data_IF_800059166083
#
_entry.id   IF_800059166083
#
_cell.length_a   1.000
_cell.length_b   1.000
_cell.length_c   1.000
_cell.angle_alpha   90.00
_cell.angle_beta   90.00
_cell.angle_gamma   90.00
#
_symmetry.space_group_name_H-M   'P 1'
#
loop_
_entity.id
_entity.type
_entity.pdbx_description
1 polymer ?
#
# COMPACT_ATOMS: atom_id res chain seq x y z
N UNK A 1 3.27 -19.42 -0.28
CA UNK A 1 2.44 -17.62 -0.58
C UNK A 1 4.21 -16.85 -0.89
N UNK A 2 4.39 -15.81 -1.84
CA UNK A 2 5.15 -15.38 -2.53
C UNK A 2 5.59 -14.01 -1.31
N UNK A 3 7.26 -13.78 -0.98
CA UNK A 3 7.40 -13.16 -0.01
C UNK A 3 7.10 -11.65 -0.51
N UNK A 4 7.01 -10.62 0.34
CA UNK A 4 7.08 -9.54 -0.33
C UNK A 4 7.55 -8.90 -1.25
N UNK A 5 8.78 -9.00 -1.40
CA UNK A 5 10.05 -8.49 -2.14
C UNK A 5 9.75 -9.49 -3.29
N UNK A 6 9.66 -10.48 -3.71
CA UNK A 6 9.16 -11.21 -4.58
C UNK A 6 7.71 -10.99 -5.57
N UNK A 7 6.69 -10.41 -4.42
CA UNK A 7 5.66 -9.79 -4.63
C UNK A 7 5.97 -8.23 -5.32
N UNK A 8 6.46 -7.21 -5.03
CA UNK A 8 7.44 -6.21 -5.20
C UNK A 8 8.17 -6.59 -6.94
N UNK A 9 9.04 -7.51 -7.25
CA UNK A 9 9.96 -7.30 -8.19
C UNK A 9 9.14 -7.27 -9.65
N UNK A 10 7.98 -7.97 -9.71
CA UNK A 10 7.58 -7.47 -11.65
C UNK A 10 7.22 -6.46 -11.45
N UNK A 11 6.92 -5.35 -10.61
CA UNK A 11 6.82 -3.91 -10.37
C UNK A 11 7.96 -2.82 -11.03
N UNK A 12 8.84 -3.40 -10.55
CA UNK A 12 10.17 -2.59 -11.22
C UNK A 12 10.65 -3.01 -12.91
N UNK A 13 10.00 -4.00 -13.67
CA UNK A 13 9.25 -3.84 -14.77
C UNK A 13 8.37 -2.91 -15.44
N UNK A 14 7.79 -2.49 -14.79
CA UNK A 14 6.96 -1.05 -14.81
C UNK A 14 7.61 0.36 -15.17
N UNK A 15 8.66 0.05 -15.50
CA UNK A 15 9.50 1.74 -15.10
C UNK A 15 8.91 2.65 -16.46
N UNK A 16 9.00 2.07 -17.52
CA UNK A 16 8.50 2.38 -19.00
C UNK A 16 6.71 2.99 -18.70
N UNK A 17 6.35 4.15 -19.16
CA UNK A 17 4.62 4.25 -19.33
C UNK A 17 4.28 3.23 -20.64
N UNK A 18 3.19 3.00 -19.91
CA UNK A 18 2.13 2.03 -20.88
C UNK A 18 0.82 3.01 -20.97
N UNK A 19 0.36 3.00 -22.15
CA UNK A 19 -0.57 3.21 -22.02
C UNK A 19 -1.88 2.09 -22.53
N UNK A 20 -3.29 2.45 -22.27
CA UNK A 20 -4.14 1.79 -22.44
C UNK A 20 -4.07 0.38 -21.69
N UNK A 21 -3.36 0.22 -20.84
CA UNK A 21 -3.43 -1.17 -19.96
C UNK A 21 -4.81 -1.51 -18.98
N UNK A 22 -5.16 -2.85 -18.78
CA UNK A 22 -6.39 -3.10 -17.66
C UNK A 22 -7.29 -2.68 -18.35
N UNK A 23 -8.16 -2.03 -17.09
CA UNK A 23 -9.23 -1.01 -17.49
C UNK A 23 -9.09 0.24 -17.53
N UNK A 24 -7.91 0.96 -17.23
CA UNK A 24 -7.53 2.23 -17.06
C UNK A 24 -7.09 2.91 -18.51
N UNK A 25 -7.65 3.93 -18.61
CA UNK A 25 -7.33 4.97 -19.92
C UNK A 25 -6.24 5.84 -19.60
N UNK A 26 -5.17 5.38 -18.21
CA UNK A 26 -3.73 6.45 -18.50
C UNK A 26 -3.14 6.15 -18.81
N UNK A 27 -1.96 6.50 -18.63
CA UNK A 27 -0.67 6.35 -19.12
C UNK A 27 -0.18 5.64 -17.45
N UNK A 28 0.06 4.31 -17.51
CA UNK A 28 0.55 3.84 -16.28
C UNK A 28 2.40 3.48 -16.00
N UNK A 29 2.90 3.78 -15.05
CA UNK A 29 4.12 3.52 -14.88
C UNK A 29 4.52 3.22 -13.28
N UNK A 30 5.23 2.12 -13.01
CA UNK A 30 5.42 2.09 -11.69
C UNK A 30 7.02 2.66 -11.53
N UNK A 31 7.62 2.56 -9.93
CA UNK A 31 8.91 2.87 -9.24
C UNK A 31 8.97 2.58 -8.20
N UNK A 32 9.65 1.74 -7.46
CA UNK A 32 10.48 0.90 -6.32
C UNK A 32 11.46 1.30 -6.61
N UNK A 33 11.53 1.77 -5.00
CA UNK A 33 13.13 2.53 -4.26
C UNK A 33 13.85 1.88 -3.79
N UNK A 34 15.04 2.17 -3.32
CA UNK A 34 15.68 1.08 -2.56
C UNK A 34 14.94 0.44 -1.30
N UNK A 35 15.79 -0.69 -0.80
CA UNK A 35 15.58 -0.65 0.51
C UNK A 35 15.64 0.25 1.76
N UNK A 36 14.85 0.42 2.60
CA UNK A 36 15.00 1.19 4.16
C UNK A 36 16.19 0.60 4.47
N UNK A 37 16.61 1.83 5.71
CA UNK A 37 18.02 0.75 6.91
C UNK A 37 16.58 0.43 8.00
N UNK A 38 17.34 -0.52 8.62
CA UNK A 38 17.18 -0.92 9.57
C UNK A 38 16.85 0.01 10.54
N UNK A 39 17.84 1.00 11.12
CA UNK A 39 17.72 2.35 12.10
C UNK A 39 16.51 3.56 11.31
N UNK A 40 16.61 3.33 10.28
CA UNK A 40 15.40 4.06 9.62
C UNK A 40 13.99 3.57 9.87
N UNK A 41 13.61 2.19 10.07
CA UNK A 41 12.55 2.05 10.29
C UNK A 41 12.32 1.84 12.05
N UNK A 42 13.32 1.66 12.98
CA UNK A 42 13.32 1.52 14.27
C UNK A 42 13.47 2.77 14.58
N UNK A 43 13.98 3.97 14.21
CA UNK A 43 13.34 5.30 14.72
C UNK A 43 12.21 5.41 14.68
N UNK A 44 11.09 5.46 13.77
CA UNK A 44 9.62 5.91 13.58
C UNK A 44 8.67 4.86 13.77
N UNK A 45 8.80 3.60 14.12
CA UNK A 45 8.25 2.53 14.39
C UNK A 45 8.98 1.46 15.58
N UNK A 46 8.45 1.56 16.85
CA UNK A 46 9.24 0.77 17.74
C UNK A 46 8.50 -0.77 17.54
N UNK A 47 9.53 -1.53 18.19
CA UNK A 47 9.95 -3.01 17.81
C UNK A 47 8.26 -3.74 18.43
N UNK A 48 7.56 -2.87 18.93
CA UNK A 48 6.15 -3.48 19.62
C UNK A 48 4.79 -3.50 18.93
N UNK A 49 4.90 -2.77 17.80
CA UNK A 49 3.98 -2.03 16.62
C UNK A 49 4.53 -2.16 15.34
N UNK A 50 5.34 -2.77 15.21
CA UNK A 50 6.12 -3.03 13.89
C UNK A 50 5.65 -4.54 13.14
N UNK A 51 4.45 -4.51 12.47
CA UNK A 51 4.24 -5.96 11.89
C UNK A 51 5.42 -6.79 11.30
N UNK A 52 5.33 -7.76 10.79
CA UNK A 52 6.62 -8.39 10.32
C UNK A 52 6.32 -8.30 8.66
N UNK A 53 5.11 -8.17 8.53
CA UNK A 53 5.18 -8.16 7.12
C UNK A 53 5.41 -6.18 6.29
N UNK A 54 5.23 -5.52 7.33
CA UNK A 54 5.31 -3.83 7.39
C UNK A 54 7.41 -3.70 7.41
N UNK A 55 7.88 -4.26 8.16
CA UNK A 55 9.56 -4.63 8.27
C UNK A 55 9.88 -5.25 6.58
N UNK A 56 9.38 -6.30 6.49
CA UNK A 56 9.46 -6.65 5.05
C UNK A 56 9.43 -6.08 3.73
N UNK A 57 8.61 -5.19 3.77
CA UNK A 57 7.76 -4.23 3.13
C UNK A 57 9.40 -3.39 3.07
N UNK A 58 9.69 -2.45 3.78
CA UNK A 58 10.54 -1.38 3.85
C UNK A 58 11.98 -2.24 3.17
N UNK A 59 12.15 -3.26 3.99
CA UNK A 59 13.50 -3.83 3.81
C UNK A 59 13.34 -4.52 2.38
N UNK A 60 12.71 -3.95 1.85
CA UNK A 60 12.11 -4.77 0.55
C UNK A 60 12.24 -3.71 -0.82
N UNK A 61 11.91 -1.93 0.25
CA UNK A 61 11.45 -1.12 -0.73
C UNK A 61 11.27 -0.12 0.45
N UNK A 62 11.93 0.97 0.18
CA UNK A 62 11.67 2.21 1.58
C UNK A 62 10.27 2.51 1.04
N UNK A 63 10.05 2.71 -0.37
CA UNK A 63 8.86 3.79 -1.06
C UNK A 63 8.37 3.22 -2.37
N UNK A 64 7.46 3.28 -2.96
CA UNK A 64 6.87 2.49 -4.08
C UNK A 64 5.48 3.60 -4.71
N UNK A 65 5.77 3.69 -5.99
CA UNK A 65 4.38 4.00 -6.39
C UNK A 65 4.26 2.99 -7.64
N UNK A 66 3.23 2.92 -7.68
CA UNK A 66 2.52 1.29 -8.30
C UNK A 66 1.70 1.78 -9.23
N UNK A 67 1.69 1.05 -10.48
CA UNK A 67 0.49 1.79 -11.67
C UNK A 67 0.38 3.32 -11.10
N UNK A 68 1.00 4.57 -11.38
CA UNK A 68 1.19 5.72 -10.48
C UNK A 68 0.93 5.88 -12.63
N UNK A 69 -0.17 6.93 -12.84
CA UNK A 69 -0.71 8.01 -14.08
C UNK A 69 0.19 9.15 -13.90
N UNK A 70 1.53 8.92 -14.40
CA UNK A 70 2.56 9.67 -14.80
C UNK A 70 1.61 11.36 -15.25
N UNK A 71 0.78 11.24 -16.38
CA UNK A 71 0.15 12.42 -16.67
C UNK A 71 -0.36 13.05 -15.53
N UNK A 72 -1.01 12.90 -14.51
CA UNK A 72 -2.21 13.88 -13.48
C UNK A 72 -1.81 13.20 -12.58
N UNK A 73 -1.37 12.16 -12.39
CA UNK A 73 -1.37 11.49 -10.44
C UNK A 73 -2.87 11.16 -9.84
N UNK A 74 -3.28 10.86 -10.82
CA UNK A 74 -4.93 10.52 -10.05
C UNK A 74 -5.21 8.88 -10.07
N UNK A 75 -4.21 8.28 -10.64
CA UNK A 75 -4.51 6.38 -10.43
C UNK A 75 -2.89 6.36 -9.66
N UNK A 76 -3.43 4.57 -9.28
CA UNK A 76 -2.36 4.05 -8.93
C UNK A 76 -1.99 4.09 -6.87
N UNK A 77 -0.91 3.16 -6.44
CA UNK A 77 -0.75 3.39 -5.21
C UNK A 77 0.81 3.49 -5.11
N UNK A 78 0.67 4.36 -3.85
CA UNK A 78 1.67 5.34 -3.36
C UNK A 78 2.24 4.34 -1.99
N UNK A 79 2.62 3.46 -2.01
CA UNK A 79 3.72 2.81 -1.19
C UNK A 79 4.58 3.84 0.06
N UNK A 80 3.95 4.18 1.35
CA UNK A 80 5.02 5.16 2.28
C UNK A 80 6.09 4.43 2.60
N UNK A 81 6.69 5.73 3.05
CA UNK A 81 7.75 5.33 3.24
C UNK A 81 7.46 5.03 5.09
N UNK A 82 8.37 4.61 5.92
CA UNK A 82 8.79 4.40 7.12
C UNK A 82 7.87 5.81 7.78
N UNK A 83 8.74 6.71 7.61
CA UNK A 83 7.94 7.93 8.40
C UNK A 83 7.10 8.38 8.65
N UNK A 84 6.71 8.50 6.46
CA UNK A 84 5.07 8.89 6.18
C UNK A 84 3.78 8.22 6.79
N UNK A 85 4.25 6.76 6.53
CA UNK A 85 2.99 5.55 7.28
C UNK A 85 2.92 5.55 8.52
N UNK A 86 3.57 6.22 9.57
CA UNK A 86 3.65 6.34 10.65
C UNK A 86 3.66 7.27 11.39
N UNK A 87 3.60 8.94 10.19
CA UNK A 87 2.83 9.91 10.33
C UNK A 87 1.22 9.93 10.46
N UNK A 88 1.16 8.90 9.03
CA UNK A 88 -0.37 8.84 8.47
C UNK A 88 -1.15 8.37 9.16
N UNK A 89 -0.30 7.32 9.83
CA UNK A 89 -1.27 6.36 10.27
C UNK A 89 -1.96 7.47 11.87
N UNK A 90 -0.48 8.30 12.63
CA UNK A 90 -1.35 9.12 13.95
C UNK A 90 -2.10 9.55 13.46
N UNK A 91 -2.54 10.07 12.27
CA UNK A 91 -3.23 11.15 11.66
C UNK A 91 -4.80 10.56 11.90
N UNK A 92 -4.63 9.14 11.04
CA UNK A 92 -5.80 8.40 11.16
C UNK A 92 -6.45 8.26 12.52
N UNK A 93 -5.78 7.57 13.37
CA UNK A 93 -6.41 7.22 14.49
C UNK A 93 -6.62 8.49 15.49
N UNK A 94 -6.28 9.51 15.64
CA UNK A 94 -6.62 10.92 16.02
C UNK A 94 -7.64 11.68 15.04
N UNK A 95 -7.62 11.55 13.94
CA UNK A 95 -8.87 11.84 13.03
C UNK A 95 -10.07 10.83 13.43
N UNK A 96 -9.88 9.78 13.54
CA UNK A 96 -10.94 8.77 13.18
C UNK A 96 -10.82 7.45 14.17
N UNK A 97 -10.64 8.15 15.57
CA UNK A 97 -10.35 6.95 16.68
C UNK A 97 -11.29 5.50 17.09
N UNK A 98 -12.63 5.83 16.21
CA UNK A 98 -12.98 4.50 16.45
C UNK A 98 -13.32 4.01 15.58
N UNK A 99 -12.42 4.28 13.80
CA UNK A 99 -12.27 3.42 12.48
C UNK A 99 -10.79 2.65 12.52
N UNK A 100 -9.87 2.64 13.17
CA UNK A 100 -8.52 2.62 13.19
C UNK A 100 -8.17 1.72 14.71
N UNK A 101 -7.96 0.78 14.64
CA UNK A 101 -7.42 -0.14 15.75
C UNK A 101 -5.71 0.32 16.11
N UNK A 102 -5.64 0.25 17.32
CA UNK A 102 -4.16 0.69 18.04
C UNK A 102 -3.01 -0.09 17.66
N UNK A 103 -3.16 -1.53 16.57
CA UNK A 103 -2.65 -2.12 15.56
C UNK A 103 -2.29 -2.02 14.56
N UNK A 104 -3.40 -1.07 14.27
CA UNK A 104 -3.09 -0.93 12.09
C UNK A 104 -2.50 0.24 11.71
N UNK A 105 -1.55 -0.11 10.73
CA UNK A 105 -0.61 0.40 9.77
C UNK A 105 -0.91 1.51 8.76
N UNK A 106 -1.04 2.74 8.65
CA UNK A 106 -1.19 2.80 7.22
C UNK A 106 -0.12 2.81 6.63
N UNK A 107 -0.26 1.87 5.43
CA UNK A 107 1.20 1.78 4.67
C UNK A 107 1.10 2.07 3.27
N UNK A 108 -0.13 2.55 2.72
CA UNK A 108 -0.24 3.20 1.49
C UNK A 108 -1.12 4.60 1.04
N UNK A 109 -1.14 5.12 0.16
CA UNK A 109 -2.46 6.07 0.07
C UNK A 109 -2.63 6.10 -1.35
N UNK A 110 -3.87 5.48 -2.14
CA UNK A 110 -4.29 5.52 -3.42
C UNK A 110 -4.40 7.01 -3.86
N UNK A 111 -3.87 7.21 -4.84
CA UNK A 111 -3.76 8.08 -5.67
C UNK A 111 -5.20 8.87 -6.47
N UNK A 112 -5.92 9.84 -6.48
CA UNK A 112 -7.04 10.28 -7.08
C UNK A 112 -8.53 10.26 -5.98
N UNK A 113 -8.82 9.57 -5.03
CA UNK A 113 -9.99 9.40 -4.70
C UNK A 113 -9.85 9.05 -2.89
N UNK A 114 -8.78 9.57 -2.31
CA UNK A 114 -8.39 10.10 -0.85
C UNK A 114 -8.10 8.31 -0.18
N UNK A 115 -8.47 7.14 -0.41
CA UNK A 115 -8.45 5.92 0.53
C UNK A 115 -7.27 5.68 1.01
N UNK A 116 -6.99 4.52 1.65
CA UNK A 116 -5.50 4.33 2.46
C UNK A 116 -5.56 2.84 2.21
N UNK A 117 -4.05 2.11 2.07
CA UNK A 117 -4.38 0.66 2.67
C UNK A 117 -3.59 0.71 3.56
N UNK A 118 -4.53 -0.05 4.28
CA UNK A 118 -4.00 -0.65 6.03
C UNK A 118 -3.84 -2.12 5.95
N UNK A 119 -2.92 -2.07 6.60
CA UNK A 119 -2.36 -3.23 7.14
C UNK A 119 -3.04 -3.59 8.82
N UNK A 120 -3.37 -4.75 8.67
CA UNK A 120 -4.10 -5.16 9.96
C UNK A 120 -2.86 -6.14 10.83
N UNK A 121 -3.13 -6.04 12.56
CA UNK A 121 -2.13 -6.76 13.12
C UNK A 121 -2.28 -8.49 12.63
N UNK A 122 -3.25 -8.83 11.76
CA UNK A 122 -3.39 -10.48 11.62
C UNK A 122 -2.84 -10.71 10.49
N UNK A 123 -1.65 -9.13 9.65
CA UNK A 123 -1.37 -9.31 7.89
C UNK A 123 -2.64 -9.01 7.22
N UNK A 124 -4.04 -9.14 7.83
CA UNK A 124 -4.67 -8.56 6.78
C UNK A 124 -4.83 -7.26 5.95
N UNK A 125 -5.26 -6.91 4.45
CA UNK A 125 -4.98 -5.82 4.06
C UNK A 125 -6.45 -5.15 3.84
N UNK A 126 -7.03 -4.09 4.54
CA UNK A 126 -8.06 -3.12 4.23
C UNK A 126 -7.57 -2.09 3.23
N UNK A 127 -9.18 -1.53 2.61
CA UNK A 127 -8.87 0.03 2.10
C UNK A 127 -9.61 0.78 3.13
N UNK A 128 -8.99 1.66 3.93
CA UNK A 128 -10.05 2.51 4.58
C UNK A 128 -10.35 3.62 3.52
N UNK A 129 -11.73 3.56 3.75
CA UNK A 129 -12.82 4.61 2.65
C UNK A 129 -12.49 5.95 3.48
N UNK A 130 -12.72 7.08 2.86
CA UNK A 130 -12.11 8.61 3.61
C UNK A 130 -13.91 9.04 4.46
N UNK A 131 -14.80 8.10 4.18
CA UNK A 131 -16.60 8.56 4.58
C UNK A 131 -16.73 7.88 5.63
N UNK A 132 -16.48 6.51 5.47
CA UNK A 132 -17.17 5.27 5.71
C UNK A 132 -16.77 4.77 6.92
N UNK A 133 -17.44 3.96 7.80
CA UNK A 133 -16.81 3.64 9.04
C UNK A 133 -15.99 2.09 8.98
N UNK A 134 -14.90 2.38 9.63
CA UNK A 134 -14.72 0.34 9.98
C UNK A 134 -15.06 -0.68 9.01
N UNK A 135 -16.17 -0.95 9.31
CA UNK A 135 -16.95 -2.04 9.36
C UNK A 135 -17.69 -2.12 8.00
N UNK A 136 -17.07 -0.83 7.25
CA UNK A 136 -17.54 -1.13 5.54
C UNK A 136 -16.22 -0.99 4.99
N UNK A 137 -15.03 -1.10 5.60
CA UNK A 137 -13.76 -1.13 5.00
C UNK A 137 -13.97 -2.09 4.33
N UNK A 138 -13.85 -2.47 2.83
CA UNK A 138 -13.27 -3.82 2.20
C UNK A 138 -11.83 -4.24 2.39
N UNK A 139 -11.98 -5.49 3.06
CA UNK A 139 -10.50 -6.47 3.01
C UNK A 139 -10.89 -6.66 1.79
N UNK A 140 -9.28 -6.46 0.87
CA UNK A 140 -9.01 -6.37 -0.76
C UNK A 140 -7.69 -8.33 -0.31
N UNK A 141 -7.03 -8.36 0.94
CA UNK A 141 -6.60 -9.30 0.26
C UNK A 141 -6.15 -10.24 2.00
N UNK A 142 -5.52 -11.22 2.35
CA UNK A 142 -5.55 -11.64 3.71
C UNK A 142 -4.06 -11.18 4.48
N UNK A 143 -3.33 -11.17 3.16
CA UNK A 143 -1.31 -10.77 3.27
C UNK A 143 -1.43 -9.62 2.41
N UNK A 144 -0.23 -9.36 2.88
CA UNK A 144 0.69 -7.91 1.93
C UNK A 144 1.14 -8.42 0.20
N UNK A 145 1.67 -9.72 0.18
CA UNK A 145 2.52 -10.59 -0.98
C UNK A 145 0.95 -10.51 -1.48
N UNK A 146 0.29 -10.88 -1.04
CA UNK A 146 -1.35 -11.63 -2.24
C UNK A 146 -1.57 -9.86 -2.89
N UNK A 147 -2.35 -9.12 -1.57
CA UNK A 147 -2.56 -7.85 -2.03
C UNK A 147 -1.89 -7.18 -3.40
N UNK A 148 -0.34 -7.19 -2.93
CA UNK A 148 0.83 -7.23 -4.50
C UNK A 148 0.81 -7.83 -5.63
N UNK A 149 0.25 -8.98 -5.24
CA UNK A 149 0.26 -9.98 -6.79
C UNK A 149 -1.10 -9.36 -7.14
N UNK A 150 -2.10 -9.74 -6.64
CA UNK A 150 -3.81 -9.01 -7.19
C UNK A 150 -3.59 -8.13 -7.63
N UNK A 151 -3.12 -6.93 -6.80
CA UNK A 151 -2.79 -5.45 -7.51
C UNK A 151 -2.16 -5.90 -8.54
N UNK A 152 -1.40 -6.13 -9.25
CA UNK A 152 -0.52 -6.56 -10.19
C UNK A 152 -1.63 -7.64 -11.33
N UNK A 153 -2.12 -8.32 -10.99
CA UNK A 153 -2.57 -8.92 -12.02
C UNK A 153 -3.61 -8.04 -12.54
N UNK A 154 -4.27 -7.08 -11.68
CA UNK A 154 -5.61 -6.13 -11.89
C UNK A 154 -4.98 -4.98 -12.21
N UNK A 155 -3.87 -5.05 -13.10
CA UNK A 155 -3.04 -3.71 -13.36
C UNK A 155 -3.50 -2.36 -12.92
N UNK A 156 -3.22 -2.39 -11.47
CA UNK A 156 -3.75 -1.72 -10.29
C UNK A 156 -5.24 -0.90 -10.34
N UNK A 157 -6.26 -2.06 -10.43
CA UNK A 157 -7.26 -1.82 -9.86
C UNK A 157 -7.46 -2.43 -8.61
N UNK A 158 -8.07 -1.38 -7.30
CA UNK A 158 -8.43 -1.59 -6.52
C UNK A 158 -8.98 -3.04 -5.80
N UNK A 159 -10.11 -2.81 -6.85
CA UNK A 159 -11.00 -4.03 -6.69
C UNK A 159 -10.87 -5.01 -7.38
N UNK A 160 -10.94 -6.71 -7.68
CA UNK A 160 -11.16 -7.69 -8.50
C UNK A 160 -12.76 -7.90 -8.16
N UNK A 161 -13.02 -8.76 -9.30
CA UNK A 161 -14.36 -9.37 -9.31
C UNK A 161 -13.82 -10.39 -8.48
N UNK A 162 -14.49 -11.00 -7.39
CA UNK A 162 -14.17 -12.80 -6.74
C UNK A 162 -15.24 -12.88 -7.98
N UNK A 163 -14.88 -13.66 -8.87
CA UNK A 163 -15.82 -14.90 -9.78
C UNK A 163 -15.84 -15.96 -8.58
#
# INVERSE_FOLDING_TARGET
MPTVNAALDPYRGWTEPRDGVGSSPFRLASKVESRASIDEVSEVWPAHALLPELEALWLSSREAWLFQDIDYGQWGLHILDPAAAAARTSAGRTSRPGDFEATDAVVGEFLGDTDLLVLEANGGVLVALPLDPRTDWPRVASTLPEFLTRYLEAVGDKYWESS
#
